data_IF_866486919383
#
_entry.id   IF_866486919383
#
_cell.length_a   1.000
_cell.length_b   1.000
_cell.length_c   1.000
_cell.angle_alpha   90.00
_cell.angle_beta   90.00
_cell.angle_gamma   90.00
#
_symmetry.space_group_name_H-M   'P 1'
#
loop_
_entity.id
_entity.type
_entity.pdbx_description
1 polymer ?
#
# COMPACT_ATOMS: atom_id res chain seq x y z
N UNK A 1 3.55 -26.71 30.96
CA UNK A 1 3.17 -27.54 29.62
C UNK A 1 3.69 -26.81 28.69
N UNK A 2 4.51 -26.97 27.95
CA UNK A 2 4.52 -25.85 26.73
C UNK A 2 4.36 -26.50 25.84
N UNK A 3 3.66 -26.20 24.98
CA UNK A 3 3.37 -26.76 23.27
C UNK A 3 4.42 -26.25 22.23
N UNK A 4 6.03 -25.57 21.90
CA UNK A 4 6.13 -25.47 21.08
C UNK A 4 5.70 -26.05 19.68
N UNK A 5 5.09 -25.06 18.77
CA UNK A 5 5.23 -25.50 17.27
C UNK A 5 6.34 -26.01 16.28
N UNK A 6 6.12 -26.98 15.89
CA UNK A 6 7.51 -27.74 14.63
C UNK A 6 7.92 -26.58 13.79
N UNK A 7 9.12 -26.97 13.77
CA UNK A 7 9.73 -25.88 13.10
C UNK A 7 9.51 -25.65 11.30
N UNK A 8 8.57 -26.53 10.59
CA UNK A 8 8.73 -26.69 9.23
C UNK A 8 7.54 -25.82 8.87
N UNK A 9 6.93 -25.19 10.07
CA UNK A 9 5.80 -23.70 9.19
C UNK A 9 6.63 -22.82 8.92
N UNK A 10 7.99 -22.27 9.61
CA UNK A 10 8.49 -20.95 9.74
C UNK A 10 9.16 -20.51 8.10
N UNK A 11 9.52 -22.39 7.40
CA UNK A 11 10.23 -21.95 6.33
C UNK A 11 9.20 -21.72 4.93
N UNK A 12 8.14 -22.16 5.14
CA UNK A 12 6.88 -21.93 3.74
C UNK A 12 6.24 -20.33 3.64
N UNK A 13 6.70 -19.42 4.41
CA UNK A 13 6.24 -17.89 4.69
C UNK A 13 7.15 -17.04 3.95
N UNK A 14 8.64 -17.98 3.66
CA UNK A 14 9.68 -16.92 3.23
C UNK A 14 10.12 -17.28 1.70
N UNK A 15 9.35 -18.13 1.18
CA UNK A 15 8.75 -18.52 -0.50
C UNK A 15 8.15 -18.06 -1.58
N UNK A 16 6.98 -17.06 -1.15
CA UNK A 16 5.97 -16.83 -1.86
C UNK A 16 5.72 -14.77 -1.60
N UNK A 17 6.48 -13.96 -2.05
CA UNK A 17 6.63 -12.87 -2.41
C UNK A 17 8.02 -12.94 -3.18
N UNK A 18 8.77 -13.39 -3.89
CA UNK A 18 9.57 -13.07 -5.57
C UNK A 18 8.60 -12.44 -6.33
N UNK A 19 7.48 -11.19 -6.13
CA UNK A 19 6.80 -10.85 -7.49
C UNK A 19 7.92 -11.03 -8.61
N UNK A 20 7.93 -11.45 -9.82
CA UNK A 20 8.58 -11.36 -10.93
C UNK A 20 9.08 -9.89 -11.39
N UNK A 21 9.86 -9.30 -11.12
CA UNK A 21 10.17 -8.05 -11.78
C UNK A 21 10.03 -7.80 -13.32
N UNK A 22 9.17 -7.04 -13.65
CA UNK A 22 9.27 -6.52 -15.47
C UNK A 22 10.02 -6.33 -15.99
N UNK A 23 11.03 -6.78 -16.90
CA UNK A 23 12.37 -6.97 -17.72
C UNK A 23 12.63 -5.49 -18.68
N UNK A 24 13.14 -4.38 -17.52
CA UNK A 24 12.92 -2.67 -17.87
C UNK A 24 13.23 -2.09 -16.39
N UNK A 25 13.61 -3.35 -15.55
CA UNK A 25 14.07 -2.16 -14.55
C UNK A 25 15.47 -2.18 -14.29
N UNK A 26 16.31 -0.90 -14.43
CA UNK A 26 17.32 -0.84 -13.79
C UNK A 26 18.40 -1.88 -12.96
N UNK A 27 18.74 -2.48 -12.74
CA UNK A 27 19.74 -3.04 -11.81
C UNK A 27 19.53 -2.01 -10.64
N UNK A 28 18.62 -2.60 -9.31
CA UNK A 28 18.42 -1.93 -7.69
C UNK A 28 19.96 -1.37 -7.47
N UNK A 29 19.93 -0.18 -7.25
CA UNK A 29 21.08 0.51 -6.43
C UNK A 29 21.89 -0.33 -5.62
N UNK A 30 21.02 -0.93 -4.70
CA UNK A 30 22.15 -2.06 -3.71
C UNK A 30 21.89 -3.26 -4.33
N UNK A 31 22.01 -3.59 -5.23
CA UNK A 31 22.24 -4.68 -6.30
C UNK A 31 23.89 -4.34 -6.75
N UNK A 32 23.64 -3.44 -7.47
CA UNK A 32 25.12 -2.65 -8.02
C UNK A 32 26.10 -2.69 -6.85
N UNK A 33 25.53 -1.85 -5.93
CA UNK A 33 26.52 -1.51 -5.10
C UNK A 33 26.95 -2.93 -4.66
N UNK A 34 26.70 -3.94 -4.49
CA UNK A 34 27.42 -5.14 -3.97
C UNK A 34 27.94 -5.99 -4.99
N UNK A 35 27.82 -5.79 -6.68
CA UNK A 35 28.43 -6.40 -7.71
C UNK A 35 30.09 -5.29 -7.45
N UNK A 36 29.85 -3.84 -7.04
CA UNK A 36 31.05 -3.47 -6.75
C UNK A 36 31.78 -3.35 -6.55
N UNK A 37 31.23 -4.35 -4.95
CA UNK A 37 32.15 -4.39 -3.37
C UNK A 37 32.94 -5.49 -4.37
N UNK A 38 31.75 -6.25 -4.71
CA UNK A 38 32.89 -7.88 -5.03
C UNK A 38 33.68 -7.40 -5.68
N UNK A 39 33.74 -7.33 -6.78
CA UNK A 39 34.75 -6.83 -8.25
C UNK A 39 35.82 -5.71 -7.58
N UNK A 40 35.85 -5.11 -6.59
CA UNK A 40 36.54 -4.55 -5.80
C UNK A 40 37.03 -5.53 -5.19
N UNK A 41 36.79 -6.86 -4.61
CA UNK A 41 37.92 -7.64 -3.81
C UNK A 41 38.33 -8.49 -4.52
N UNK A 42 38.28 -8.57 -6.18
CA UNK A 42 38.51 -9.47 -7.28
C UNK A 42 39.93 -8.63 -7.50
N UNK A 43 39.47 -7.87 -7.94
CA UNK A 43 40.89 -6.14 -8.25
C UNK A 43 41.73 -6.26 -7.13
N UNK A 44 41.62 -6.44 -6.19
CA UNK A 44 42.48 -5.97 -5.09
C UNK A 44 43.74 -7.77 -4.98
N UNK A 45 42.74 -8.71 -5.27
CA UNK A 45 43.82 -10.18 -5.31
C UNK A 45 44.05 -10.31 -6.66
N UNK A 46 44.11 -9.66 -7.43
CA UNK A 46 45.04 -9.22 -8.60
C UNK A 46 46.21 -8.39 -8.42
N UNK A 47 46.05 -7.50 -7.51
CA UNK A 47 46.84 -6.77 -7.53
C UNK A 47 46.55 -5.15 -8.32
N UNK A 48 45.39 -4.76 -8.59
CA UNK A 48 44.74 -3.37 -9.22
C UNK A 48 44.01 -2.89 -8.70
N UNK A 49 45.21 -2.33 -7.40
CA UNK A 49 44.99 -1.39 -6.59
C UNK A 49 43.97 0.07 -7.24
N UNK A 50 44.02 0.23 -8.55
CA UNK A 50 43.41 1.70 -9.21
C UNK A 50 41.95 0.95 -9.56
N UNK A 51 42.00 0.29 -10.53
CA UNK A 51 40.49 -0.77 -10.48
C UNK A 51 39.52 -0.62 -9.14
N UNK A 52 40.28 -1.03 -7.83
CA UNK A 52 39.75 -1.62 -7.10
C UNK A 52 39.14 -0.74 -6.24
N UNK A 53 40.34 0.55 -6.12
CA UNK A 53 39.34 2.14 -5.70
C UNK A 53 38.42 3.01 -5.89
N UNK A 54 38.69 2.85 -7.31
CA UNK A 54 37.47 3.06 -8.03
C UNK A 54 36.18 2.21 -8.23
N UNK A 55 36.30 1.13 -7.88
CA UNK A 55 35.12 0.53 -7.88
C UNK A 55 34.34 0.59 -6.16
N UNK A 56 35.54 0.89 -5.32
CA UNK A 56 34.41 1.08 -3.81
C UNK A 56 33.80 2.65 -3.50
N UNK A 57 34.63 3.74 -4.43
CA UNK A 57 34.12 5.36 -4.37
C UNK A 57 32.61 4.88 -5.52
N UNK A 58 32.52 3.68 -6.64
CA UNK A 58 31.27 3.77 -6.77
C UNK A 58 30.55 2.73 -6.25
N UNK A 59 30.77 1.98 -5.22
CA UNK A 59 29.96 0.99 -4.39
C UNK A 59 29.72 2.14 -3.30
N UNK A 60 30.51 3.35 -2.83
CA UNK A 60 29.87 4.17 -1.46
C UNK A 60 28.52 4.91 -2.55
N UNK A 61 28.63 5.53 -3.02
CA UNK A 61 27.70 6.48 -4.06
C UNK A 61 26.26 5.42 -4.22
N UNK A 62 26.33 4.15 -4.60
CA UNK A 62 25.08 3.57 -4.95
C UNK A 62 24.67 3.13 -3.27
N UNK A 63 25.34 3.10 -2.55
CA UNK A 63 25.37 2.54 -0.68
C UNK A 63 24.38 4.07 -0.59
N UNK A 64 24.78 5.06 -0.68
CA UNK A 64 24.47 6.55 -0.51
C UNK A 64 23.11 6.72 -1.09
N UNK A 65 23.22 6.25 -2.16
CA UNK A 65 21.70 6.57 -2.98
C UNK A 65 20.58 5.76 -2.31
N UNK A 66 20.67 4.70 -2.23
CA UNK A 66 19.99 3.60 -1.66
C UNK A 66 18.95 4.37 0.03
N UNK A 67 20.48 4.68 0.60
CA UNK A 67 20.15 5.32 2.14
C UNK A 67 18.68 6.99 1.74
N UNK A 68 19.36 7.47 0.53
CA UNK A 68 18.50 8.12 0.50
C UNK A 68 16.85 7.82 0.27
N UNK A 69 17.21 6.96 -1.12
CA UNK A 69 15.66 6.39 -1.53
C UNK A 69 14.69 5.72 -0.19
N UNK A 70 15.80 4.81 0.34
CA UNK A 70 14.93 4.43 1.77
C UNK A 70 14.27 5.70 2.65
N UNK A 71 14.90 6.52 3.12
CA UNK A 71 14.62 7.45 3.67
C UNK A 71 13.63 8.73 3.02
N UNK A 72 13.14 8.25 1.55
CA UNK A 72 12.17 8.67 0.48
C UNK A 72 11.14 8.32 1.34
N UNK A 73 10.86 7.01 0.74
CA UNK A 73 10.13 6.17 1.16
C UNK A 73 9.77 6.14 2.15
N UNK A 74 10.37 6.33 3.67
CA UNK A 74 9.19 6.56 4.94
C UNK A 74 9.20 8.07 5.11
N UNK A 75 9.52 9.06 4.34
CA UNK A 75 8.47 9.82 4.68
C UNK A 75 7.30 10.13 3.33
N UNK A 76 7.58 9.65 2.35
CA UNK A 76 6.25 9.19 1.64
C UNK A 76 5.31 8.39 2.12
N UNK A 77 5.71 7.34 3.29
CA UNK A 77 4.58 6.53 3.74
C UNK A 77 4.39 7.80 5.09
N UNK A 78 4.41 8.40 5.91
CA UNK A 78 4.18 9.68 6.46
C UNK A 78 3.63 10.38 6.52
N UNK A 79 3.57 11.08 5.34
CA UNK A 79 3.31 11.88 4.23
C UNK A 79 1.34 11.42 3.77
N UNK A 80 1.42 10.14 3.33
CA UNK A 80 0.06 9.22 3.08
C UNK A 80 -0.14 9.21 4.35
N UNK A 81 0.43 8.75 5.30
CA UNK A 81 -1.07 8.69 6.97
C UNK A 81 -0.97 10.03 7.17
N UNK A 82 -0.52 11.23 6.65
CA UNK A 82 -1.28 12.80 7.38
C UNK A 82 -2.17 12.88 6.71
N UNK A 83 -2.06 12.65 5.27
CA UNK A 83 -2.80 13.01 4.45
C UNK A 83 -4.21 12.03 4.17
N UNK A 84 -4.41 11.30 4.45
CA UNK A 84 -5.21 10.23 4.80
C UNK A 84 -6.11 10.51 6.32
N UNK A 85 -5.74 11.29 7.24
CA UNK A 85 -5.92 11.37 8.42
C UNK A 85 -6.42 12.34 8.28
N UNK A 86 -6.21 13.61 7.49
CA UNK A 86 -6.87 14.45 6.95
C UNK A 86 -7.92 14.55 6.28
N UNK A 87 -7.76 13.48 5.06
CA UNK A 87 -9.29 13.47 4.63
C UNK A 87 -10.10 12.65 5.36
N UNK A 88 -9.97 11.71 6.26
CA UNK A 88 -10.76 11.30 7.46
C UNK A 88 -11.50 12.01 8.28
N UNK A 89 -10.50 13.17 8.56
CA UNK A 89 -10.92 14.49 9.25
C UNK A 89 -12.21 15.32 8.82
N UNK A 90 -11.69 15.93 7.42
CA UNK A 90 -12.55 16.40 6.67
C UNK A 90 -14.34 15.85 6.48
N UNK A 91 -14.22 14.56 5.84
CA UNK A 91 -15.05 13.10 5.89
C UNK A 91 -15.95 13.74 6.82
N UNK A 92 -15.02 13.36 8.10
CA UNK A 92 -16.25 13.37 9.54
C UNK A 92 -16.76 14.93 9.45
N UNK A 93 -16.04 16.14 9.22
CA UNK A 93 -16.36 17.49 10.07
C UNK A 93 -18.03 17.46 8.85
N UNK A 94 -17.67 16.59 7.58
CA UNK A 94 -18.48 17.40 6.64
C UNK A 94 -19.71 16.82 6.88
N UNK A 95 -19.59 15.34 7.34
CA UNK A 95 -21.03 14.52 8.04
C UNK A 95 -21.73 15.33 8.97
N UNK A 96 -21.00 15.81 9.80
CA UNK A 96 -21.43 16.55 11.24
C UNK A 96 -22.41 18.48 10.80
N UNK A 97 -21.88 18.52 9.77
CA UNK A 97 -21.76 20.08 9.45
C UNK A 97 -23.89 19.77 8.23
N UNK A 98 -23.50 18.39 7.89
CA UNK A 98 -24.92 18.46 7.04
C UNK A 98 -25.57 17.64 7.70
N UNK A 99 -25.39 17.07 8.70
CA UNK A 99 -26.67 16.39 9.64
C UNK A 99 -27.08 15.16 9.64
N UNK A 100 -25.67 13.97 8.54
CA UNK A 100 -26.16 13.00 8.12
C UNK A 100 -26.38 12.27 9.54
N UNK A 101 -27.22 10.70 8.67
CA UNK A 101 -27.97 9.90 9.51
C UNK A 101 -26.82 8.69 9.79
N UNK A 102 -26.78 8.02 10.48
CA UNK A 102 -25.83 6.69 10.86
C UNK A 102 -25.73 6.12 9.44
N UNK A 103 -26.99 5.60 9.09
CA UNK A 103 -27.62 4.88 7.81
C UNK A 103 -26.46 5.54 6.33
N UNK A 104 -26.75 7.28 6.54
CA UNK A 104 -26.58 7.73 5.29
C UNK A 104 -24.94 7.44 4.91
N UNK A 105 -24.00 7.92 6.13
CA UNK A 105 -22.65 7.50 6.08
C UNK A 105 -22.27 6.43 6.11
N UNK A 106 -23.21 5.19 6.35
CA UNK A 106 -22.85 4.03 6.16
C UNK A 106 -23.18 3.37 4.49
N UNK A 107 -23.70 3.57 3.69
CA UNK A 107 -24.05 3.71 2.19
C UNK A 107 -23.15 5.00 1.85
N UNK A 108 -22.93 5.56 2.26
CA UNK A 108 -21.56 6.27 1.12
C UNK A 108 -20.19 5.76 1.78
N UNK A 109 -19.93 4.67 2.55
CA UNK A 109 -19.13 4.43 2.79
C UNK A 109 -19.03 2.63 1.60
N UNK A 110 -20.20 2.45 2.11
CA UNK A 110 -20.55 0.90 0.82
C UNK A 110 -20.28 1.30 -0.53
N UNK A 111 -20.47 2.54 -1.01
CA UNK A 111 -20.33 3.37 -2.32
C UNK A 111 -18.80 3.24 -2.54
N UNK A 112 -18.08 3.70 -1.06
CA UNK A 112 -16.56 3.89 -1.26
C UNK A 112 -15.81 2.33 -1.05
N UNK A 113 -15.91 1.63 -0.97
CA UNK A 113 -16.08 -0.27 -0.83
C UNK A 113 -16.31 -0.79 -2.66
N UNK A 114 -17.50 -0.53 -2.76
CA UNK A 114 -17.65 -1.02 -4.29
C UNK A 114 -17.51 -0.23 -5.27
N UNK A 115 -16.77 0.40 -5.58
CA UNK A 115 -15.96 1.67 -6.64
C UNK A 115 -15.03 1.03 -6.53
N UNK A 116 -13.94 1.09 -4.90
CA UNK A 116 -12.71 0.55 -5.12
C UNK A 116 -12.55 -1.08 -6.02
N UNK A 117 -13.86 -2.00 -5.22
CA UNK A 117 -14.05 -3.59 -5.63
C UNK A 117 -14.26 -3.58 -7.15
N UNK A 118 -14.71 -2.20 -7.95
CA UNK A 118 -15.11 -2.53 -9.06
C UNK A 118 -13.59 -2.64 -9.83
N UNK A 119 -12.96 -1.12 -9.39
CA UNK A 119 -11.65 -0.71 -9.87
C UNK A 119 -10.76 -1.89 -9.83
N UNK A 120 -10.84 -2.79 -8.54
CA UNK A 120 -9.62 -3.64 -8.44
C UNK A 120 -10.32 -5.09 -9.96
N UNK A 121 -11.58 -5.50 -9.66
CA UNK A 121 -12.39 -6.10 -10.59
C UNK A 121 -11.42 -5.87 -12.32
N UNK A 122 -11.90 -4.91 -12.63
CA UNK A 122 -11.43 -4.17 -13.81
C UNK A 122 -9.75 -4.08 -14.10
N UNK A 123 -9.20 -4.13 -13.53
CA UNK A 123 -7.58 -3.77 -13.54
C UNK A 123 -7.26 -5.37 -13.55
N UNK A 124 -7.75 -6.18 -12.72
CA UNK A 124 -7.51 -8.10 -12.98
C UNK A 124 -7.97 -8.45 -14.30
N UNK A 125 -8.64 -7.53 -14.96
CA UNK A 125 -9.39 -8.34 -16.51
C UNK A 125 -10.83 -9.41 -15.84
N UNK A 126 -11.11 -9.07 -15.09
CA UNK A 126 -12.13 -10.07 -14.53
C UNK A 126 -14.15 -9.47 -14.38
N UNK A 127 -14.76 -10.53 -14.17
CA UNK A 127 -16.02 -9.47 -14.27
C UNK A 127 -15.89 -8.97 -12.94
N UNK A 128 -16.94 -7.25 -13.93
CA UNK A 128 -17.37 -6.59 -12.83
C UNK A 128 -18.21 -6.81 -12.04
N UNK A 129 -18.59 -6.84 -10.45
CA UNK A 129 -19.47 -7.25 -9.58
C UNK A 129 -20.06 -6.22 -9.32
N UNK A 130 -21.41 -6.16 -9.38
CA UNK A 130 -22.87 -5.28 -9.57
C UNK A 130 -22.63 -4.24 -7.95
N UNK A 131 -22.72 -3.11 -7.87
CA UNK A 131 -22.87 -2.43 -6.74
C UNK A 131 -24.30 -2.91 -5.66
N UNK A 132 -23.73 -2.80 -4.76
CA UNK A 132 -25.00 -2.66 -3.55
C UNK A 132 -25.58 -1.73 -3.20
N UNK A 133 -25.15 -0.44 -3.26
CA UNK A 133 -25.66 0.82 -2.79
C UNK A 133 -26.85 1.22 -3.18
N UNK A 134 -27.38 0.66 -4.39
CA UNK A 134 -28.95 0.87 -4.99
C UNK A 134 -29.90 0.45 -4.11
N UNK A 135 -29.70 -0.90 -3.40
CA UNK A 135 -30.13 -1.64 -2.57
C UNK A 135 -30.29 -0.50 -0.77
N UNK A 136 -29.47 -0.73 -0.79
CA UNK A 136 -29.08 0.23 0.56
C UNK A 136 -29.96 1.54 0.20
N UNK A 137 -29.57 2.32 -0.88
CA UNK A 137 -30.54 4.05 -0.64
C UNK A 137 -32.07 3.73 -1.01
N UNK A 138 -32.48 2.82 -1.13
CA UNK A 138 -34.47 2.20 -0.89
C UNK A 138 -34.52 2.12 0.59
N UNK A 139 -33.65 1.91 1.42
CA UNK A 139 -34.09 1.47 2.81
C UNK A 139 -34.14 2.57 3.64
N UNK A 140 -33.24 3.64 3.10
CA UNK A 140 -33.20 5.21 3.76
C UNK A 140 -34.33 5.74 3.40
N UNK A 141 -34.31 6.21 2.33
CA UNK A 141 -35.55 7.07 1.60
C UNK A 141 -37.24 6.34 2.14
N UNK A 142 -36.96 5.02 2.12
CA UNK A 142 -38.35 4.27 2.86
C UNK A 142 -38.62 4.90 4.18
N UNK A 143 -37.75 4.85 5.17
CA UNK A 143 -37.90 5.83 6.40
C UNK A 143 -38.47 7.09 6.72
N UNK A 144 -37.75 7.66 5.54
CA UNK A 144 -37.97 9.22 5.66
C UNK A 144 -39.56 9.42 5.09
N UNK A 145 -40.25 9.04 4.43
CA UNK A 145 -41.61 8.63 4.22
C UNK A 145 -42.64 8.19 4.98
N UNK A 146 -42.20 7.12 6.48
CA UNK A 146 -42.56 7.24 7.34
C UNK A 146 -42.58 7.61 8.53
N UNK A 147 -42.25 9.06 8.84
CA UNK A 147 -41.66 9.43 9.87
C UNK A 147 -42.61 10.55 9.66
N UNK A 148 -43.83 10.64 8.81
CA UNK A 148 -44.55 11.70 9.01
C UNK A 148 -45.89 11.44 9.73
N UNK A 149 -46.42 10.21 9.91
CA UNK A 149 -47.67 9.42 10.06
C UNK A 149 -47.93 9.34 11.75
N UNK A 150 -47.11 9.72 12.37
CA UNK A 150 -47.27 9.46 14.22
C UNK A 150 -47.46 10.99 14.91
N UNK A 151 -48.28 11.68 14.36
CA UNK A 151 -48.83 12.70 15.02
C UNK A 151 -50.19 13.50 14.88
N UNK A 152 -51.07 12.83 15.30
CA UNK A 152 -52.69 13.10 15.47
C UNK A 152 -53.04 12.41 16.25
N UNK A 153 -53.61 12.32 17.57
CA UNK A 153 -55.03 11.97 18.05
C UNK A 153 -55.82 13.27 18.70
#
# INVERSE_FOLDING_TARGET
MSRRLPARHRLRKRAAIVQARPAGEAAGAPETGRHCLGAAALALNTGDDRAARALLDLAKDFIAQSRADVALAREQIRLNDEAEAARRSAKAAWYRAVGASIEEVEIDLQIEEDAERIRRARQAGGPVPRPRWEASWELVDGRREGEGDEAED
#
